data_IF_227176195285
#
_entry.id   IF_227176195285
#
_cell.length_a   1.000
_cell.length_b   1.000
_cell.length_c   1.000
_cell.angle_alpha   90.00
_cell.angle_beta   90.00
_cell.angle_gamma   90.00
#
_symmetry.space_group_name_H-M   'P 1'
#
loop_
_entity.id
_entity.type
_entity.pdbx_description
1 polymer ?
#
# COMPACT_ATOMS: atom_id res chain seq x y z
N UNK A 1 -23.58 7.11 -19.86
CA UNK A 1 -23.89 6.15 -18.52
C UNK A 1 -22.87 5.41 -18.09
N UNK A 2 -21.76 5.70 -17.57
CA UNK A 2 -20.53 4.96 -17.71
C UNK A 2 -19.24 5.21 -16.99
N UNK A 3 -19.20 5.14 -15.39
CA UNK A 3 -18.17 5.12 -14.50
C UNK A 3 -17.84 3.47 -14.81
N UNK A 4 -17.70 3.17 -15.66
CA UNK A 4 -16.89 1.41 -15.33
C UNK A 4 -16.00 1.66 -14.46
N UNK A 5 -15.79 0.76 -13.19
CA UNK A 5 -15.04 1.03 -11.81
C UNK A 5 -13.66 0.43 -12.96
N UNK A 6 -12.63 1.04 -12.96
CA UNK A 6 -12.06 0.68 -13.77
C UNK A 6 -10.68 -0.71 -12.51
N UNK A 7 -9.97 -1.23 -12.81
CA UNK A 7 -9.52 -1.99 -12.09
C UNK A 7 -8.37 -1.38 -11.17
N UNK A 8 -7.99 -0.08 -11.72
CA UNK A 8 -7.22 1.01 -10.63
C UNK A 8 -8.33 1.56 -9.52
N UNK A 9 -9.42 1.39 -9.61
CA UNK A 9 -10.33 2.14 -8.86
C UNK A 9 -10.75 1.14 -7.94
N UNK A 10 -10.71 -0.25 -8.13
CA UNK A 10 -11.43 -1.20 -6.98
C UNK A 10 -9.45 -1.34 -6.55
N UNK A 11 -8.07 -1.05 -6.73
CA UNK A 11 -7.36 -0.99 -6.01
C UNK A 11 -7.05 0.08 -4.34
N UNK A 12 -7.63 1.53 -5.65
CA UNK A 12 -7.52 2.83 -5.11
C UNK A 12 -8.65 2.43 -3.87
N UNK A 13 -9.77 1.99 -3.87
CA UNK A 13 -10.76 1.79 -2.96
C UNK A 13 -10.40 0.98 -1.88
N UNK A 14 -9.68 -0.49 -2.03
CA UNK A 14 -8.91 -1.27 -1.40
C UNK A 14 -7.97 -0.47 -0.21
N UNK A 15 -7.11 0.27 -0.81
CA UNK A 15 -6.10 0.79 -0.51
C UNK A 15 -7.06 1.68 0.51
N UNK A 16 -7.86 2.90 0.44
CA UNK A 16 -8.13 3.54 1.19
C UNK A 16 -8.88 2.88 2.59
N UNK A 17 -9.31 1.91 2.15
CA UNK A 17 -10.23 1.28 3.40
C UNK A 17 -8.99 0.15 4.65
N UNK A 18 -7.93 -0.35 3.64
CA UNK A 18 -6.63 -0.49 4.48
C UNK A 18 -6.05 0.39 5.37
N UNK A 19 -5.89 1.61 4.83
CA UNK A 19 -5.26 2.59 5.41
C UNK A 19 -5.92 3.08 6.33
N UNK A 20 -7.16 3.31 6.53
CA UNK A 20 -8.00 3.91 7.37
C UNK A 20 -8.19 2.58 8.65
N UNK A 21 -8.13 1.60 8.25
CA UNK A 21 -7.74 0.65 9.60
C UNK A 21 -6.98 0.08 9.96
N UNK A 22 -6.16 -0.06 9.12
CA UNK A 22 -4.60 0.21 9.73
C UNK A 22 -3.53 1.22 10.05
N UNK A 23 -3.56 2.46 9.51
CA UNK A 23 -3.04 3.44 10.31
C UNK A 23 -3.87 4.75 10.69
N UNK A 24 -5.10 4.78 10.50
CA UNK A 24 -6.05 5.66 11.83
C UNK A 24 -6.71 4.94 12.66
N UNK A 25 -6.64 3.90 13.03
CA UNK A 25 -6.92 3.40 13.89
C UNK A 25 -6.14 3.90 15.15
N UNK A 26 -7.03 4.38 16.36
CA UNK A 26 -6.56 4.72 17.21
C UNK A 26 -6.06 4.08 18.69
N UNK A 27 -6.34 2.32 18.32
CA UNK A 27 -5.87 1.63 18.74
C UNK A 27 -4.25 1.02 18.54
N UNK A 28 -4.32 1.37 17.57
CA UNK A 28 -2.70 0.92 16.77
C UNK A 28 -1.97 1.94 17.29
N UNK A 29 -1.21 1.27 18.84
CA UNK A 29 -0.29 2.43 19.59
C UNK A 29 1.41 1.51 18.84
N UNK A 30 1.63 1.32 17.47
CA UNK A 30 2.57 1.61 16.85
C UNK A 30 3.97 2.38 16.67
N UNK A 31 5.09 2.31 17.05
CA UNK A 31 6.07 3.19 16.70
C UNK A 31 6.03 3.68 15.18
N UNK A 32 6.35 5.10 14.51
CA UNK A 32 6.37 5.70 13.32
C UNK A 32 7.35 4.53 12.44
N UNK A 33 8.53 3.62 12.58
CA UNK A 33 9.00 2.86 11.87
C UNK A 33 8.16 1.73 11.76
N UNK A 34 7.26 1.32 12.42
CA UNK A 34 6.33 0.45 12.23
C UNK A 34 5.63 0.38 11.36
N UNK A 35 4.52 1.72 11.50
CA UNK A 35 3.60 2.44 10.51
C UNK A 35 3.76 2.16 9.23
N UNK A 36 5.44 3.45 8.92
CA UNK A 36 6.14 3.10 7.86
C UNK A 36 6.01 1.93 7.32
N UNK A 37 6.79 1.01 7.43
CA UNK A 37 6.74 -0.49 7.23
C UNK A 37 5.22 -1.03 6.51
N UNK A 38 4.33 -0.83 7.40
CA UNK A 38 3.36 -1.36 7.28
C UNK A 38 2.21 -0.71 5.94
N UNK A 39 2.64 0.56 5.89
CA UNK A 39 2.36 1.58 4.67
C UNK A 39 3.02 0.81 3.26
N UNK A 40 3.92 0.95 3.42
CA UNK A 40 5.04 -0.08 2.23
C UNK A 40 4.13 -1.52 1.64
N UNK A 41 3.85 -2.11 3.04
CA UNK A 41 3.18 -3.11 2.83
C UNK A 41 1.93 -3.01 2.11
N UNK A 42 1.03 -2.59 2.43
CA UNK A 42 -0.39 -2.00 2.07
C UNK A 42 -0.22 -1.72 1.22
N UNK A 43 0.87 -0.62 0.26
CA UNK A 43 1.07 -0.10 -0.90
C UNK A 43 1.37 -0.80 -2.03
N UNK A 44 2.31 -1.81 -1.43
CA UNK A 44 2.58 -3.67 -2.31
C UNK A 44 1.76 -4.58 -2.12
N UNK A 45 0.32 -4.52 -1.40
CA UNK A 45 -0.41 -5.40 -1.84
C UNK A 45 -1.04 -5.06 -2.36
N UNK A 46 -1.69 -3.45 -2.76
CA UNK A 46 -2.37 -2.84 -3.83
C UNK A 46 -2.01 -2.32 -5.30
N UNK A 47 -0.84 -1.92 -4.95
CA UNK A 47 0.05 -1.58 -6.22
C UNK A 47 1.11 -2.24 -6.78
N UNK A 48 1.49 -1.96 -8.24
CA UNK A 48 3.07 -2.49 -8.52
C UNK A 48 3.75 -1.22 -8.15
N UNK A 49 5.17 -1.86 -7.54
CA UNK A 49 5.91 -0.63 -7.31
C UNK A 49 6.16 0.71 -8.24
N UNK A 50 5.82 -0.04 -9.78
CA UNK A 50 5.76 1.25 -10.96
C UNK A 50 4.62 2.05 -11.12
N UNK A 51 3.80 1.48 -10.74
CA UNK A 51 2.35 2.00 -10.76
C UNK A 51 2.72 3.41 -9.32
N UNK A 52 2.89 3.20 -8.30
CA UNK A 52 3.50 4.44 -7.32
C UNK A 52 4.08 5.62 -7.37
N UNK A 53 4.56 5.64 -8.95
CA UNK A 53 5.38 6.77 -8.85
C UNK A 53 6.58 7.55 -8.36
N UNK A 54 6.71 6.65 -7.31
CA UNK A 54 8.59 7.10 -6.00
C UNK A 54 9.39 6.52 -7.30
N UNK A 55 10.21 6.57 -6.55
CA UNK A 55 11.23 7.32 -7.05
C UNK A 55 11.99 5.71 -7.11
N UNK A 56 12.91 5.17 -7.88
CA UNK A 56 13.20 3.84 -8.37
C UNK A 56 13.87 2.90 -7.33
N UNK A 57 15.07 3.86 -7.30
CA UNK A 57 16.12 3.86 -5.83
C UNK A 57 15.35 3.29 -4.25
N UNK A 58 14.06 4.42 -3.94
CA UNK A 58 13.32 4.12 -3.15
C UNK A 58 13.07 2.84 -2.52
N UNK A 59 12.15 2.52 -3.78
CA UNK A 59 11.29 1.39 -3.99
C UNK A 59 12.15 0.15 -3.92
N UNK A 60 13.70 0.25 -4.67
CA UNK A 60 14.69 -0.75 -4.40
C UNK A 60 15.10 -1.05 -2.97
N UNK A 61 14.70 -0.12 -1.80
CA UNK A 61 15.49 -0.41 -0.75
C UNK A 61 14.30 -0.65 0.17
N UNK A 62 12.93 -0.27 -0.23
CA UNK A 62 11.76 0.28 0.75
C UNK A 62 10.82 -0.59 0.57
N UNK A 63 10.65 -1.10 -0.89
CA UNK A 63 9.51 -1.55 -1.38
C UNK A 63 9.63 -3.32 -0.65
N UNK A 64 8.89 -4.06 -0.17
CA UNK A 64 8.75 -5.22 0.26
C UNK A 64 8.44 -5.92 -1.02
N UNK A 65 10.07 -6.63 -1.04
CA UNK A 65 10.20 -8.14 -1.80
C UNK A 65 9.33 -8.98 -1.03
N UNK A 66 7.95 -9.45 -0.96
CA UNK A 66 7.87 -10.57 -1.00
C UNK A 66 7.89 -11.30 -2.20
N UNK A 67 9.41 -11.79 -1.95
CA UNK A 67 9.76 -12.83 -2.43
C UNK A 67 8.73 -13.95 -2.64
N UNK A 68 7.86 -14.73 -3.73
CA UNK A 68 7.50 -15.12 -3.70
C UNK A 68 7.40 -16.35 -2.47
N UNK A 69 7.56 -16.30 -1.33
CA UNK A 69 6.99 -17.30 -0.38
C UNK A 69 5.68 -18.40 -0.11
N UNK A 70 5.15 -19.34 -1.50
CA UNK A 70 4.78 -19.93 -1.65
C UNK A 70 3.13 -19.47 -2.39
#
# INVERSE_FOLDING_TARGET
MGFMMTEWDDKLLKYGEMFETKMMDLSVNIPLEDALDLGWDILAECFDPVETGMKTSLIEERWPKKDALN
#
